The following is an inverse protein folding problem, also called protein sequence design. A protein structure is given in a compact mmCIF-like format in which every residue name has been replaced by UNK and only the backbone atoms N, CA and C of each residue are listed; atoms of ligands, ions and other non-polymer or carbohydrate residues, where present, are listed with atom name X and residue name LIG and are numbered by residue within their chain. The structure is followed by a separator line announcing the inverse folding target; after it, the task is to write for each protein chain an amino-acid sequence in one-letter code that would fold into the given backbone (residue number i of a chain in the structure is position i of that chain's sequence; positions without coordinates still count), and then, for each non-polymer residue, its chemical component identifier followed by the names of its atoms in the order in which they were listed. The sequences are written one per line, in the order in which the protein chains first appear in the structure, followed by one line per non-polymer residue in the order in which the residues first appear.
data_IF_023546000673
#
_entry.id   IF_023546000673
#
_cell.length_a   1.000
_cell.length_b   1.000
_cell.length_c   1.000
_cell.angle_alpha   90.00
_cell.angle_beta   90.00
_cell.angle_gamma   90.00
#
_symmetry.space_group_name_H-M   'P 1'
#
loop_
_entity.id
_entity.type
_entity.pdbx_description
1 polymer ?
#
# COMPACT_ATOMS: atom_id res chain seq x y z
N UNK A 1 51.70 -4.60 16.23
CA UNK A 1 51.23 -5.57 14.75
C UNK A 1 50.30 -6.82 15.84
N UNK A 2 48.95 -6.36 15.34
CA UNK A 2 47.82 -7.00 15.37
C UNK A 2 47.07 -7.93 16.79
N UNK A 3 45.89 -7.72 17.19
CA UNK A 3 44.55 -7.88 16.62
C UNK A 3 42.87 -7.77 17.42
N UNK A 4 42.04 -6.65 17.37
CA UNK A 4 40.93 -7.15 17.33
C UNK A 4 40.55 -8.51 16.42
N UNK A 5 39.78 -8.60 17.42
CA UNK A 5 38.36 -9.86 16.90
C UNK A 5 37.83 -10.94 17.28
N UNK A 6 36.67 -9.99 18.17
CA UNK A 6 36.05 -11.01 18.73
C UNK A 6 34.85 -11.05 18.43
N UNK A 7 34.45 -11.36 16.87
CA UNK A 7 33.25 -11.92 16.30
C UNK A 7 32.27 -12.78 17.27
N UNK A 8 30.96 -12.49 18.12
CA UNK A 8 29.78 -13.11 17.82
C UNK A 8 28.70 -12.77 17.27
N UNK A 9 28.13 -13.53 16.82
CA UNK A 9 27.55 -14.48 16.07
C UNK A 9 25.85 -13.99 16.46
N UNK A 10 25.49 -13.03 15.36
CA UNK A 10 24.07 -13.13 15.28
C UNK A 10 23.68 -14.47 14.70
N UNK A 11 22.84 -15.13 15.91
CA UNK A 11 22.14 -16.03 15.22
C UNK A 11 20.88 -15.78 14.76
N UNK A 12 21.34 -15.67 13.47
CA UNK A 12 19.97 -15.81 12.67
C UNK A 12 18.83 -16.61 12.94
N UNK A 13 17.73 -16.85 13.67
CA UNK A 13 16.67 -17.31 13.95
C UNK A 13 16.05 -17.25 13.45
N UNK A 14 15.86 -18.31 12.03
CA UNK A 14 14.88 -17.59 10.65
C UNK A 14 13.66 -18.92 11.68
N UNK A 15 12.72 -18.17 12.44
CA UNK A 15 11.24 -18.32 12.82
C UNK A 15 10.60 -19.12 11.64
N UNK A 16 10.21 -20.39 11.60
CA UNK A 16 9.06 -20.43 10.98
C UNK A 16 7.73 -20.10 11.68
N UNK A 17 7.52 -18.93 11.33
CA UNK A 17 6.57 -18.15 11.91
C UNK A 17 5.17 -18.53 10.94
N UNK A 18 4.40 -19.09 11.45
CA UNK A 18 2.97 -19.37 11.00
C UNK A 18 2.97 -18.02 11.27
N UNK A 19 1.22 -17.93 10.54
CA UNK A 19 0.70 -16.62 10.17
C UNK A 19 0.26 -15.86 11.54
N UNK A 20 0.61 -15.87 12.49
CA UNK A 20 0.26 -15.61 13.95
C UNK A 20 1.30 -14.33 14.07
N UNK A 21 2.60 -15.13 13.73
CA UNK A 21 3.97 -14.20 13.93
C UNK A 21 3.83 -13.38 13.07
N UNK A 22 2.98 -13.22 11.86
CA UNK A 22 3.00 -12.32 10.79
C UNK A 22 2.22 -10.89 11.37
N UNK A 23 0.79 -11.56 12.14
CA UNK A 23 -0.03 -10.68 12.67
C UNK A 23 0.52 -9.65 13.77
N UNK A 24 1.26 -10.57 14.71
CA UNK A 24 2.26 -9.59 15.51
C UNK A 24 2.22 -8.31 14.78
N UNK A 25 3.39 -9.00 14.21
CA UNK A 25 4.42 -7.59 13.73
C UNK A 25 3.45 -6.79 13.03
N UNK A 26 2.62 -7.02 12.36
CA UNK A 26 1.67 -6.16 11.39
C UNK A 26 0.96 -4.88 12.41
N UNK A 27 0.57 -5.75 13.22
CA UNK A 27 -0.26 -5.06 14.86
C UNK A 27 0.54 -4.07 15.54
N UNK A 28 1.75 -4.05 15.89
CA UNK A 28 2.79 -3.70 16.53
C UNK A 28 3.30 -2.35 15.31
N UNK A 29 3.39 -2.67 14.38
CA UNK A 29 4.11 -1.64 13.16
C UNK A 29 3.01 -0.86 13.10
N UNK A 30 1.22 -1.27 13.06
CA UNK A 30 0.76 -0.27 13.10
C UNK A 30 0.40 1.10 14.28
N UNK A 31 1.04 0.69 15.44
CA UNK A 31 1.20 1.45 16.64
C UNK A 31 2.60 2.42 16.32
N UNK A 32 3.53 1.72 15.88
CA UNK A 32 4.85 2.80 15.34
C UNK A 32 4.89 3.49 14.54
N UNK A 33 5.64 5.08 15.08
CA UNK A 33 5.99 5.78 14.18
C UNK A 33 6.52 5.24 12.25
N UNK A 34 6.02 5.61 11.41
CA UNK A 34 6.17 5.47 10.17
C UNK A 34 7.62 5.89 9.28
N UNK A 35 8.49 5.53 9.82
CA UNK A 35 9.49 6.46 9.50
C UNK A 35 10.37 5.22 8.38
N UNK A 36 10.80 5.88 7.27
CA UNK A 36 11.56 4.76 6.00
C UNK A 36 12.44 3.38 6.56
N UNK A 37 12.93 3.39 7.66
CA UNK A 37 13.63 2.41 8.03
C UNK A 37 13.22 1.49 8.29
N UNK A 38 11.86 1.79 9.41
CA UNK A 38 10.73 0.70 9.73
C UNK A 38 9.63 0.67 8.79
N UNK A 39 9.49 1.22 7.43
CA UNK A 39 8.54 1.01 6.59
C UNK A 39 9.37 -0.26 5.74
N UNK A 40 10.52 -0.63 5.28
CA UNK A 40 12.00 -0.87 4.81
C UNK A 40 11.75 -2.71 5.42
N UNK A 41 12.15 -2.22 6.95
CA UNK A 41 11.58 -3.63 7.67
C UNK A 41 10.68 -4.41 7.64
N UNK A 42 9.89 -3.46 7.70
CA UNK A 42 8.24 -4.02 8.02
C UNK A 42 8.07 -4.95 6.17
N UNK A 43 8.57 -4.73 5.32
CA UNK A 43 8.20 -4.81 3.47
C UNK A 43 9.16 -6.34 3.63
N UNK A 44 10.25 -6.02 4.15
CA UNK A 44 11.12 -7.25 4.03
C UNK A 44 10.37 -8.42 4.67
N UNK A 45 10.00 -8.32 6.09
CA UNK A 45 9.12 -9.01 6.82
C UNK A 45 8.15 -9.46 6.44
N UNK A 46 7.62 -8.78 6.17
CA UNK A 46 6.24 -8.78 5.44
C UNK A 46 5.49 -8.10 3.88
N UNK A 47 6.13 -8.94 3.22
CA UNK A 47 5.82 -8.62 1.55
C UNK A 47 4.54 -8.18 1.76
N UNK A 48 3.87 -7.26 0.44
CA UNK A 48 2.88 -6.87 0.55
C UNK A 48 1.53 -7.53 0.12
N UNK A 49 1.95 -8.62 -0.55
CA UNK A 49 1.09 -10.25 -0.18
C UNK A 49 0.36 -10.53 0.89
N UNK A 50 1.65 -11.25 1.66
CA UNK A 50 1.16 -11.31 3.00
C UNK A 50 0.31 -10.46 4.18
N UNK A 51 0.81 -9.55 3.88
CA UNK A 51 -0.42 -8.57 4.51
C UNK A 51 -1.37 -8.26 3.70
N UNK A 52 -1.56 -8.74 2.39
CA UNK A 52 -2.94 -8.32 1.65
C UNK A 52 -3.74 -9.33 2.25
N UNK A 53 -3.25 -10.60 2.28
CA UNK A 53 -4.04 -11.47 2.42
C UNK A 53 -4.42 -11.47 3.85
N UNK A 54 -4.61 -10.86 5.22
CA UNK A 54 -4.61 -10.32 6.18
C UNK A 54 -6.17 -10.21 5.98
N UNK A 55 -6.26 -9.09 4.97
CA UNK A 55 -7.56 -8.18 4.41
C UNK A 55 -8.64 -9.31 4.57
N UNK A 56 -8.80 -10.64 4.14
CA UNK A 56 -9.49 -11.76 3.90
C UNK A 56 -10.24 -11.89 5.91
N UNK A 57 -10.09 -11.35 6.66
CA UNK A 57 -9.79 -11.58 8.55
C UNK A 57 -10.72 -10.03 8.24
N UNK A 58 -11.92 -9.94 8.51
CA UNK A 58 -12.58 -8.94 8.99
C UNK A 58 -12.18 -8.17 10.35
N UNK A 59 -11.82 -9.11 11.31
CA UNK A 59 -11.42 -8.36 12.17
C UNK A 59 -10.01 -7.59 12.63
N UNK A 60 -9.09 -7.89 11.09
CA UNK A 60 -8.07 -7.83 11.38
C UNK A 60 -8.20 -6.62 10.10
N UNK A 61 -8.88 -6.38 8.90
CA UNK A 61 -9.24 -5.03 8.17
C UNK A 61 -8.63 -3.83 8.54
N UNK A 62 -9.18 -3.33 9.56
CA UNK A 62 -8.94 -1.84 9.90
C UNK A 62 -7.59 -1.28 10.25
N UNK A 63 -6.79 -2.91 11.00
CA UNK A 63 -5.60 -2.46 11.11
C UNK A 63 -4.42 -3.11 10.08
N UNK A 64 -4.83 -3.13 9.64
CA UNK A 64 -4.08 -4.33 8.00
C UNK A 64 -4.00 -3.10 7.14
N UNK A 65 -5.21 -1.82 7.08
CA UNK A 65 -5.49 -1.33 6.13
C UNK A 65 -4.49 -0.08 6.41
N UNK A 66 -4.50 0.56 8.22
CA UNK A 66 -3.64 1.07 8.43
C UNK A 66 -1.64 1.23 8.33
N UNK A 67 -2.12 -0.28 8.70
CA UNK A 67 -0.29 -0.79 8.40
C UNK A 67 -0.41 -0.44 6.75
N UNK A 68 -0.81 -1.28 6.11
CA UNK A 68 -0.76 -0.74 4.51
C UNK A 68 -0.26 0.82 4.06
N UNK A 69 -1.37 1.63 4.53
CA UNK A 69 -0.93 3.16 4.43
C UNK A 69 0.57 3.72 5.06
N UNK A 70 0.60 3.34 5.93
CA UNK A 70 1.89 3.64 6.65
C UNK A 70 3.25 2.84 5.97
N UNK A 71 3.00 1.51 6.06
CA UNK A 71 3.90 1.01 4.83
C UNK A 71 4.40 1.52 3.61
N UNK A 72 3.48 1.96 3.09
CA UNK A 72 3.91 2.76 1.74
C UNK A 72 3.32 4.45 1.98
N UNK A 73 4.13 4.98 2.83
CA UNK A 73 3.88 6.59 3.25
C UNK A 73 2.79 7.04 2.72
N UNK A 74 1.69 6.78 2.78
CA UNK A 74 0.28 6.93 2.00
C UNK A 74 0.43 7.14 0.36
N UNK A 75 1.61 6.60 -0.23
CA UNK A 75 1.75 6.99 -1.31
C UNK A 75 2.34 7.84 -1.75
N UNK A 76 2.27 9.09 -1.09
CA UNK A 76 2.96 10.31 -1.84
C UNK A 76 4.61 10.68 -1.45
N UNK A 77 4.96 9.22 -1.20
CA UNK A 77 6.70 9.54 -1.12
C UNK A 77 7.27 8.07 -2.48
N UNK A 78 8.66 8.90 -2.79
CA UNK A 78 9.41 7.81 -3.66
C UNK A 78 9.18 6.57 -3.92
N UNK A 79 9.55 5.99 -2.53
CA UNK A 79 9.51 4.83 -1.76
C UNK A 79 8.10 4.09 -2.01
N UNK A 80 7.16 5.05 -1.39
CA UNK A 80 5.59 4.44 -1.80
C UNK A 80 5.38 4.21 -2.69
N UNK A 81 5.58 4.72 -3.68
CA UNK A 81 5.17 5.06 -4.90
C UNK A 81 5.75 3.65 -5.85
N UNK A 82 7.08 3.74 -5.14
CA UNK A 82 8.05 2.89 -6.55
C UNK A 82 7.50 1.60 -5.69
N UNK A 83 7.15 1.26 -4.35
CA UNK A 83 6.23 -0.11 -4.00
C UNK A 83 4.84 -0.44 -4.46
N UNK A 84 4.19 0.72 -4.63
CA UNK A 84 2.67 0.55 -5.30
C UNK A 84 2.67 0.35 -6.71
N UNK A 85 3.66 0.92 -7.74
CA UNK A 85 3.85 0.50 -8.54
C UNK A 85 4.35 -0.56 -9.16
N UNK A 86 5.01 -1.29 -8.66
CA UNK A 86 5.61 -2.73 -8.75
C UNK A 86 3.94 -3.87 -8.67
N UNK A 87 4.59 -5.05 -9.67
CA UNK A 87 3.34 -5.55 -10.02
C UNK A 87 2.53 -5.84 -8.54
N UNK A 88 2.97 -6.58 -7.35
CA UNK A 88 2.90 -6.96 -6.36
C UNK A 88 1.35 -6.00 -5.80
N UNK A 89 2.17 -4.32 -5.82
CA UNK A 89 1.33 -3.03 -5.34
C UNK A 89 0.41 -2.38 -6.34
N UNK A 90 0.32 -3.06 -7.47
CA UNK A 90 -0.85 -3.02 -8.70
C UNK A 90 -1.75 -3.90 -8.60
N UNK A 91 -1.26 -5.35 -7.95
CA UNK A 91 -2.61 -6.15 -7.83
C UNK A 91 -3.32 -6.11 -6.54
N UNK A 92 -2.46 -5.62 -5.37
CA UNK A 92 -3.23 -5.36 -4.14
C UNK A 92 -4.28 -4.03 -4.55
N UNK A 93 -4.05 -3.19 -5.37
CA UNK A 93 -4.60 -2.02 -5.57
C UNK A 93 -5.76 -2.36 -6.26
N UNK A 94 -5.97 -3.31 -7.34
CA UNK A 94 -7.45 -3.69 -7.87
C UNK A 94 -8.05 -4.67 -6.98
N UNK A 95 -7.11 -5.73 -5.77
CA UNK A 95 -8.07 -6.27 -5.22
C UNK A 95 -8.55 -5.59 -4.23
N UNK A 96 -7.94 -4.43 -3.68
CA UNK A 96 -8.68 -4.01 -2.83
C UNK A 96 -9.94 -2.43 -3.41
N UNK A 97 -10.24 -2.95 -4.33
CA UNK A 97 -11.30 -1.81 -4.91
C UNK A 97 -11.98 -3.30 -5.03
N UNK A 98 -11.80 -4.14 -5.12
CA UNK A 98 -12.98 -5.12 -5.34
C UNK A 98 -13.34 -6.14 -4.08
N UNK A 99 -12.68 -5.37 -3.07
CA UNK A 99 -12.87 -5.81 -1.80
C UNK A 99 -14.18 -5.58 -1.17
N UNK A 100 -14.95 -6.89 -0.37
CA UNK A 100 -16.25 -6.38 -0.02
C UNK A 100 -16.36 -5.11 1.02
N UNK A 101 -15.35 -5.24 2.31
CA UNK A 101 -14.95 -4.28 3.03
C UNK A 101 -14.81 -2.60 2.32
N UNK A 102 -16.07 -1.94 2.69
CA UNK A 102 -15.78 -0.23 2.41
C UNK A 102 -14.39 0.24 2.78
N UNK A 103 -13.61 -0.09 3.82
CA UNK A 103 -12.31 0.51 4.33
C UNK A 103 -11.05 0.13 3.26
N UNK A 104 -11.33 -1.23 3.14
CA UNK A 104 -10.23 -1.69 2.28
C UNK A 104 -10.36 -1.19 0.70
N UNK A 105 -11.84 -0.39 0.38
CA UNK A 105 -11.79 0.00 -1.05
C UNK A 105 -11.11 1.43 -0.69
N UNK A 106 -11.60 2.49 -0.06
CA UNK A 106 -11.64 3.56 0.74
C UNK A 106 -10.15 3.83 1.07
N UNK A 107 -9.58 2.80 1.47
CA UNK A 107 -7.62 3.04 1.63
C UNK A 107 -6.46 3.05 0.30
N UNK A 108 -6.84 1.58 -0.53
CA UNK A 108 -6.48 1.76 -1.80
C UNK A 108 -6.60 2.86 -2.71
N UNK A 109 -7.93 3.63 -2.52
CA UNK A 109 -8.11 4.70 -3.70
C UNK A 109 -7.67 6.21 -2.79
N UNK A 110 -7.60 5.99 -2.09
CA UNK A 110 -6.41 7.17 -1.07
C UNK A 110 -4.85 6.93 -1.28
N UNK A 111 -4.18 5.66 -1.33
CA UNK A 111 -3.39 5.11 -1.68
C UNK A 111 -3.22 5.56 -3.47
N UNK A 112 -3.89 5.28 -4.03
CA UNK A 112 -3.82 6.00 -5.55
C UNK A 112 -3.52 7.47 -5.44
N UNK A 113 -4.54 7.92 -4.69
CA UNK A 113 -4.29 9.46 -4.87
C UNK A 113 -2.98 9.33 -4.42
N UNK A 114 -2.63 9.32 -3.62
CA UNK A 114 -1.01 9.79 -2.94
C UNK A 114 -0.52 9.14 -4.52
N UNK A 115 -0.06 8.26 -5.58
CA UNK A 115 0.63 7.91 -6.42
C UNK A 115 0.21 9.02 -7.37
N UNK A 116 -0.91 9.53 -7.56
CA UNK A 116 -1.13 10.36 -8.53
C UNK A 116 -0.94 11.91 -8.11
N UNK A 117 -0.18 12.05 -7.52
CA UNK A 117 1.25 13.11 -6.74
C UNK A 117 1.98 13.52 -7.42
N UNK A 118 2.04 12.31 -8.21
CA UNK A 118 3.56 12.00 -8.81
C UNK A 118 3.67 11.72 -9.98
N UNK A 119 4.65 12.29 -10.99
CA UNK A 119 4.52 12.23 -12.55
C UNK A 119 4.95 10.40 -12.75
N UNK A 120 5.23 9.48 -12.10
CA UNK A 120 5.87 8.42 -11.98
C UNK A 120 4.35 7.85 -11.21
N UNK A 121 3.55 7.79 -10.46
CA UNK A 121 2.33 7.35 -9.92
C UNK A 121 1.32 7.55 -10.76
N UNK A 122 0.88 8.62 -11.15
CA UNK A 122 -0.05 9.00 -12.48
C UNK A 122 -0.09 8.21 -13.51
N UNK A 123 1.20 8.05 -14.22
CA UNK A 123 1.27 7.38 -15.69
C UNK A 123 1.23 5.90 -15.05
N UNK A 124 1.84 5.38 -14.06
CA UNK A 124 1.44 4.11 -13.62
C UNK A 124 0.12 3.92 -13.56
N UNK A 125 -0.50 4.50 -12.91
CA UNK A 125 -2.46 4.17 -12.65
C UNK A 125 -3.02 4.42 -13.89
N UNK A 126 -1.98 5.02 -15.35
CA UNK A 126 -2.74 4.98 -16.17
C UNK A 126 -3.00 4.10 -17.28
N UNK A 127 -1.18 3.43 -17.11
CA UNK A 127 -0.82 2.26 -17.75
C UNK A 127 -1.50 0.88 -17.30
N UNK A 128 -1.47 1.11 -15.74
CA UNK A 128 -2.43 -0.28 -15.42
C UNK A 128 -4.06 -0.43 -15.69
N UNK A 129 -4.95 0.70 -15.98
CA UNK A 129 -5.71 0.78 -16.39
C UNK A 129 -6.48 1.32 -14.76
N UNK A 130 -6.04 1.82 -13.52
CA UNK A 130 -6.45 1.66 -12.40
C UNK A 130 -6.97 2.85 -12.16
N UNK A 131 -6.67 4.17 -13.33
CA UNK A 131 -7.40 5.46 -13.14
C UNK A 131 -8.91 5.37 -13.52
N UNK A 132 -8.64 4.72 -14.67
CA UNK A 132 -9.75 4.36 -15.62
C UNK A 132 -10.81 3.35 -15.04
N UNK A 133 -10.27 2.47 -14.24
CA UNK A 133 -11.29 1.93 -13.42
C UNK A 133 -11.85 2.76 -12.08
N UNK A 134 -10.87 3.63 -11.44
CA UNK A 134 -11.62 4.98 -10.40
C UNK A 134 -12.40 5.40 -11.08
N UNK A 135 -12.61 5.44 -12.43
CA UNK A 135 -13.55 6.54 -12.61
C UNK A 135 -14.73 5.70 -12.97
N UNK A 136 -14.26 4.13 -13.43
CA UNK A 136 -15.89 3.62 -13.55
C UNK A 136 -16.74 3.20 -12.41
N UNK A 137 -15.82 3.28 -11.04
CA UNK A 137 -16.45 3.39 -10.22
C UNK A 137 -17.31 4.22 -9.43
N UNK A 138 -17.31 5.74 -10.27
CA UNK A 138 -18.13 6.41 -9.39
C UNK A 138 -19.45 6.00 -10.02
N UNK A 139 -19.95 5.71 -10.86
CA UNK A 139 -20.73 5.07 -11.43
C UNK A 139 -21.91 4.00 -10.86
N UNK A 140 -20.66 3.18 -10.02
CA UNK A 140 -21.28 1.45 -9.34
C UNK A 140 -21.88 1.96 -7.45
N UNK A 141 -22.57 2.04 -7.74
CA UNK A 141 -23.53 2.04 -6.69
C UNK A 141 -22.97 1.02 -5.07
N UNK A 142 -22.42 -0.34 -5.76
CA UNK A 142 -22.23 -1.51 -5.27
C UNK A 142 -20.62 -1.06 -4.89
N UNK A 143 -19.81 0.28 -5.73
CA UNK A 143 -18.19 0.85 -5.08
C UNK A 143 -18.95 1.62 -4.13
N UNK A 144 -18.51 1.55 -2.64
CA UNK A 144 -18.93 2.84 -1.61
C UNK A 144 -17.74 3.52 -1.41
N UNK A 145 -16.91 3.94 -2.34
CA UNK A 145 -15.75 4.71 -2.68
C UNK A 145 -15.69 5.27 -3.23
N UNK A 146 -17.02 6.27 -3.68
CA UNK A 146 -17.58 6.93 -4.40
C UNK A 146 -16.81 8.85 -4.73
N UNK A 147 -16.47 8.82 -3.22
CA UNK A 147 -15.88 10.16 -2.49
C UNK A 147 -14.50 10.03 -2.36
N UNK A 148 -14.20 8.93 -2.15
CA UNK A 148 -12.69 8.78 -2.41
C UNK A 148 -11.94 8.74 -3.56
N UNK A 149 -12.85 8.10 -4.47
CA UNK A 149 -12.60 8.02 -6.00
C UNK A 149 -12.56 9.47 -6.95
N UNK A 150 -14.27 10.19 -6.73
CA UNK A 150 -13.82 11.79 -6.95
C UNK A 150 -12.34 12.41 -6.15
N UNK A 151 -12.41 12.16 -4.94
CA UNK A 151 -10.95 13.47 -4.95
C UNK A 151 -9.97 12.88 -5.17
N UNK A 152 -9.75 11.48 -5.35
CA UNK A 152 -8.44 10.79 -5.91
C UNK A 152 -8.29 11.69 -7.57
N UNK A 153 -9.34 11.71 -8.57
CA UNK A 153 -9.57 11.93 -9.69
C UNK A 153 -9.25 13.28 -9.87
N UNK A 154 -9.94 14.09 -9.10
CA UNK A 154 -9.61 15.57 -8.86
C UNK A 154 -8.03 16.18 -9.06
N UNK A 155 -8.10 15.35 -7.75
CA UNK A 155 -6.53 15.50 -7.37
C UNK A 155 -5.32 15.23 -8.85
N UNK A 156 -5.54 13.69 -9.05
CA UNK A 156 -4.76 13.27 -10.74
C UNK A 156 -5.05 14.78 -11.66
N UNK A 157 -5.67 15.09 -11.94
CA UNK A 157 -6.73 16.06 -12.82
C UNK A 157 -5.86 17.35 -13.09
N UNK A 158 -5.44 17.73 -11.54
CA UNK A 158 -4.88 18.57 -10.81
C UNK A 158 -3.29 18.57 -11.38
N UNK A 159 -2.34 17.63 -11.79
CA UNK A 159 -1.14 17.22 -12.14
C UNK A 159 -1.01 17.52 -13.70
N UNK A 160 0.29 17.77 -13.63
CA UNK A 160 0.60 18.08 -15.20
C UNK A 160 -0.01 16.69 -16.11
N UNK A 161 -0.55 17.37 -17.23
CA UNK A 161 -0.99 15.83 -18.34
C UNK A 161 -1.89 14.66 -17.41
N UNK A 162 -2.48 15.27 -16.37
CA UNK A 162 -3.56 14.47 -15.56
C UNK A 162 -4.92 14.89 -16.03
N UNK A 163 -5.20 16.14 -16.81
CA UNK A 163 -6.52 16.51 -17.13
C UNK A 163 -6.75 15.57 -18.40
N UNK A 164 -5.86 15.21 -19.59
CA UNK A 164 -6.06 14.21 -20.33
C UNK A 164 -5.95 12.70 -19.51
N UNK A 165 -5.43 12.29 -18.62
CA UNK A 165 -5.21 11.12 -18.71
C UNK A 165 -6.72 10.74 -17.34
N UNK A 166 -7.90 11.54 -17.09
CA UNK A 166 -8.87 11.83 -16.27
C UNK A 166 -10.47 11.87 -17.57
N UNK A 167 -9.92 12.72 -18.52
CA UNK A 167 -11.60 13.33 -19.37
C UNK A 167 -11.11 12.60 -20.40
#
# INVERSE_FOLDING_TARGET
AAGTSTGRGVQSKAMTEGGDGLWARVKDFATFPATPASRMELLQAAPLSAIAEMLADAAKTDTVCRCLAKAVGEGEDEEGVAVLASEEGVKLLRQGMEHPAKTVGVTCVSLMKGMAGSRVGLATLVETGLLKRVGEGLGDARLTVANAASNMLVHAAAQEGGAEAVF
#
